data_IF_731832848196
#
_entry.id   IF_731832848196
#
_cell.length_a   1.000
_cell.length_b   1.000
_cell.length_c   1.000
_cell.angle_alpha   90.00
_cell.angle_beta   90.00
_cell.angle_gamma   90.00
#
_symmetry.space_group_name_H-M   'P 1'
#
loop_
_entity.id
_entity.type
_entity.pdbx_description
1 polymer ?
#
# COMPACT_ATOMS: atom_id res chain seq x y z
N UNK A 1 -33.77 8.11 10.63
CA UNK A 1 -33.04 6.56 10.68
C UNK A 1 -31.81 6.48 11.58
N UNK A 2 -31.81 5.96 12.76
CA UNK A 2 -30.52 6.16 13.40
C UNK A 2 -29.23 5.89 12.81
N UNK A 3 -28.11 6.62 13.23
CA UNK A 3 -26.59 6.31 12.86
C UNK A 3 -26.31 4.93 12.74
N UNK A 4 -26.68 4.07 13.82
CA UNK A 4 -26.40 3.00 14.17
C UNK A 4 -27.05 1.83 13.12
N UNK A 5 -28.24 1.88 12.32
CA UNK A 5 -28.78 1.22 11.77
C UNK A 5 -27.95 1.57 10.53
N UNK A 6 -27.66 2.70 10.56
CA UNK A 6 -27.05 2.77 8.68
C UNK A 6 -26.11 2.39 8.56
N UNK A 7 -24.88 2.05 9.95
CA UNK A 7 -23.34 1.48 9.90
C UNK A 7 -24.09 -0.17 9.83
N UNK A 8 -24.97 -0.39 10.53
CA UNK A 8 -25.72 -1.47 10.20
C UNK A 8 -25.53 -2.19 8.57
N UNK A 9 -26.39 -1.41 8.35
CA UNK A 9 -26.51 -1.75 6.66
C UNK A 9 -25.83 -1.72 5.73
N UNK A 10 -24.67 -0.74 6.01
CA UNK A 10 -23.13 -0.72 5.18
C UNK A 10 -22.46 -1.64 5.81
N UNK A 11 -22.61 -2.56 6.87
CA UNK A 11 -21.74 -3.77 7.14
C UNK A 11 -21.56 -4.95 5.86
N UNK A 12 -22.28 -5.41 5.62
CA UNK A 12 -22.60 -6.62 4.67
C UNK A 12 -21.56 -5.86 3.38
N UNK A 13 -21.85 -4.73 2.97
CA UNK A 13 -21.20 -4.15 1.63
C UNK A 13 -19.62 -3.89 1.95
N UNK A 14 -19.34 -3.53 3.51
CA UNK A 14 -18.25 -3.28 3.55
C UNK A 14 -17.24 -4.24 4.02
N UNK A 15 -18.10 -5.61 4.56
CA UNK A 15 -17.37 -7.08 4.84
C UNK A 15 -17.14 -7.60 3.43
N UNK A 16 -17.65 -7.18 2.30
CA UNK A 16 -17.49 -7.50 1.00
C UNK A 16 -16.50 -7.08 0.04
N UNK A 17 -16.38 -5.91 0.54
CA UNK A 17 -15.25 -4.75 -0.17
C UNK A 17 -13.99 -5.28 0.56
N UNK A 18 -13.89 -5.48 1.76
CA UNK A 18 -12.34 -5.79 2.47
C UNK A 18 -12.32 -7.26 2.21
N UNK A 19 -13.12 -8.34 1.95
CA UNK A 19 -12.92 -9.59 1.17
C UNK A 19 -12.21 -9.95 -0.06
N UNK A 20 -12.90 -9.06 -0.93
CA UNK A 20 -12.38 -8.53 -2.24
C UNK A 20 -10.75 -7.82 -2.31
N UNK A 21 -10.49 -6.83 -1.56
CA UNK A 21 -9.03 -6.90 -1.48
C UNK A 21 -9.36 -5.41 -2.24
N UNK A 22 -7.83 -4.94 -2.44
CA UNK A 22 -7.21 -3.26 -2.99
C UNK A 22 -7.28 -3.80 -4.27
N UNK A 23 -7.36 -4.42 -4.88
CA UNK A 23 -6.49 -4.76 -6.07
C UNK A 23 -7.29 -4.19 -7.08
N UNK A 24 -8.43 -3.94 -7.20
CA UNK A 24 -9.70 -3.55 -8.05
C UNK A 24 -9.49 -2.21 -7.89
N UNK A 25 -9.46 -1.31 -7.00
CA UNK A 25 -9.49 0.09 -6.52
C UNK A 25 -8.82 0.51 -5.18
N UNK A 26 -7.34 0.62 -5.13
CA UNK A 26 -6.76 1.07 -3.96
C UNK A 26 -7.65 2.43 -2.93
N UNK A 27 -8.36 3.18 -3.80
CA UNK A 27 -8.85 4.12 -3.39
C UNK A 27 -9.89 3.74 -2.63
N UNK A 28 -10.66 3.13 -3.49
CA UNK A 28 -12.12 2.60 -2.59
C UNK A 28 -12.32 1.48 -1.71
N UNK A 29 -11.02 1.34 -1.41
CA UNK A 29 -10.67 0.24 -0.49
C UNK A 29 -9.83 1.00 0.94
N UNK A 30 -9.60 1.88 0.44
CA UNK A 30 -8.95 2.71 1.67
C UNK A 30 -10.06 3.69 2.37
N UNK A 31 -11.43 4.50 1.43
CA UNK A 31 -12.48 5.01 2.20
C UNK A 31 -13.24 3.94 2.34
N UNK A 32 -13.20 2.72 2.51
CA UNK A 32 -14.11 1.58 3.71
C UNK A 32 -13.09 1.64 4.77
N UNK A 33 -11.95 1.74 4.70
CA UNK A 33 -11.14 0.98 5.74
C UNK A 33 -11.34 2.57 6.71
N UNK A 34 -11.26 3.83 6.35
CA UNK A 34 -11.57 4.99 6.54
C UNK A 34 -12.79 4.91 7.48
N UNK A 35 -14.02 4.27 6.49
CA UNK A 35 -15.66 4.01 7.17
C UNK A 35 -15.27 3.39 8.37
N UNK A 36 -14.42 1.97 8.31
CA UNK A 36 -14.61 1.29 9.64
C UNK A 36 -13.51 1.82 10.99
N UNK A 37 -12.79 2.60 10.74
CA UNK A 37 -12.30 3.75 11.55
C UNK A 37 -13.34 4.66 12.27
N UNK A 38 -13.62 5.02 11.54
CA UNK A 38 -14.47 6.47 11.92
C UNK A 38 -15.88 5.76 12.60
N UNK A 39 -16.63 4.31 12.28
CA UNK A 39 -17.36 3.28 13.05
C UNK A 39 -17.37 2.96 14.31
N UNK A 40 -15.88 2.42 14.81
CA UNK A 40 -15.00 2.06 15.62
C UNK A 40 -15.06 3.33 16.72
N UNK A 41 -14.73 4.17 16.36
CA UNK A 41 -14.65 5.52 17.66
C UNK A 41 -16.13 5.77 17.65
N UNK A 42 -16.65 5.93 16.66
CA UNK A 42 -18.35 6.12 17.20
C UNK A 42 -18.92 5.13 18.21
N UNK A 43 -19.10 4.03 17.70
CA UNK A 43 -19.29 3.03 18.60
C UNK A 43 -18.65 2.82 20.06
N UNK A 44 -17.13 3.31 20.36
CA UNK A 44 -16.49 3.21 21.39
C UNK A 44 -16.94 4.03 22.64
N UNK A 45 -17.15 5.41 21.72
CA UNK A 45 -17.95 6.96 22.58
C UNK A 45 -18.82 6.59 23.02
N UNK A 46 -19.93 5.97 22.19
CA UNK A 46 -21.55 5.95 22.53
C UNK A 46 -21.66 4.52 22.97
N UNK A 47 -20.47 4.21 23.70
CA UNK A 47 -20.72 2.56 24.88
C UNK A 47 -21.72 1.69 24.10
N UNK A 48 -21.49 1.77 22.64
CA UNK A 48 -22.08 0.02 21.64
C UNK A 48 -21.83 -1.03 21.94
N UNK A 49 -22.64 -1.65 22.33
CA UNK A 49 -22.54 -3.13 22.32
C UNK A 49 -20.97 -3.70 21.64
N UNK A 50 -19.65 -4.39 22.27
CA UNK A 50 -18.83 -5.30 22.72
C UNK A 50 -18.51 -5.55 21.22
N UNK A 51 -19.59 -6.44 20.68
CA UNK A 51 -19.37 -6.98 20.08
C UNK A 51 -18.99 -6.86 18.48
N UNK A 52 -20.04 -5.50 18.55
CA UNK A 52 -19.43 -4.59 16.91
C UNK A 52 -18.19 -3.62 17.35
N UNK A 53 -17.35 -3.89 18.16
CA UNK A 53 -16.66 -2.92 18.43
C UNK A 53 -15.56 -4.35 17.69
N UNK A 54 -15.68 -5.59 18.58
CA UNK A 54 -14.66 -6.70 17.83
C UNK A 54 -14.83 -7.11 16.42
N UNK A 55 -16.17 -7.04 16.19
CA UNK A 55 -16.54 -7.29 14.37
C UNK A 55 -16.11 -6.21 13.81
N UNK A 56 -15.92 -4.83 13.77
CA UNK A 56 -14.93 -3.64 13.07
C UNK A 56 -13.41 -3.81 13.32
N UNK A 57 -13.10 -4.36 14.17
CA UNK A 57 -11.69 -4.27 14.74
C UNK A 57 -11.35 -5.54 13.97
N UNK A 58 -12.18 -6.91 13.68
CA UNK A 58 -11.64 -8.34 13.08
C UNK A 58 -11.58 -7.71 11.10
N UNK A 59 -12.23 -6.82 10.75
CA UNK A 59 -12.58 -6.19 9.29
C UNK A 59 -11.55 -5.11 9.90
N UNK A 60 -11.01 -4.56 10.29
CA UNK A 60 -9.98 -3.23 9.91
C UNK A 60 -8.50 -4.62 10.13
N UNK A 61 -8.18 -5.63 11.09
CA UNK A 61 -7.31 -6.44 10.62
C UNK A 61 -7.33 -7.13 9.64
N UNK A 62 -8.26 -7.66 8.96
CA UNK A 62 -7.76 -8.08 7.35
C UNK A 62 -8.02 -7.71 6.78
N UNK A 63 -8.37 -5.92 6.63
CA UNK A 63 -8.50 -5.25 5.90
C UNK A 63 -6.87 -4.84 5.75
N UNK A 64 -5.74 -4.41 6.81
CA UNK A 64 -4.35 -4.52 6.93
C UNK A 64 -3.51 -5.46 6.12
N UNK A 65 -4.16 -6.62 6.45
CA UNK A 65 -3.22 -7.57 5.95
C UNK A 65 -3.45 -7.58 4.68
N UNK A 66 -4.89 -7.35 3.96
CA UNK A 66 -5.17 -7.38 2.44
C UNK A 66 -4.26 -5.95 2.17
N UNK A 67 -3.96 -4.52 2.33
CA UNK A 67 -3.08 -3.98 2.16
C UNK A 67 -1.78 -3.93 2.30
N UNK A 68 -1.49 -4.74 3.49
CA UNK A 68 0.15 -5.11 3.17
C UNK A 68 0.12 -6.52 2.32
N UNK A 69 -0.30 -7.55 1.62
CA UNK A 69 -0.18 -7.86 0.28
C UNK A 69 0.10 -7.25 -0.97
N UNK A 70 -0.97 -6.55 -1.21
CA UNK A 70 -0.87 -5.65 -2.33
C UNK A 70 0.13 -4.84 -2.19
N UNK A 71 0.61 -3.76 -1.24
CA UNK A 71 2.39 -3.43 -1.15
C UNK A 71 3.19 -4.53 -1.43
N UNK A 72 3.22 -5.70 -1.23
CA UNK A 72 3.88 -6.62 -1.50
C UNK A 72 4.49 -6.74 -3.13
N UNK A 73 2.55 -7.22 -3.32
CA UNK A 73 2.39 -7.21 -5.30
C UNK A 73 3.19 -5.93 -5.85
N UNK A 74 2.69 -5.24 -5.70
CA UNK A 74 3.21 -3.44 -5.84
C UNK A 74 4.67 -3.86 -6.29
N UNK A 75 5.71 -3.69 -5.41
CA UNK A 75 6.73 -3.84 -5.06
C UNK A 75 7.49 -4.96 -6.13
N UNK A 76 6.33 -5.91 -6.06
CA UNK A 76 7.39 -7.27 -7.13
C UNK A 76 6.65 -6.59 -8.39
N UNK A 77 5.73 -6.17 -8.96
CA UNK A 77 5.55 -5.54 -10.25
C UNK A 77 6.59 -4.16 -10.71
N UNK A 78 6.67 -4.03 -9.54
CA UNK A 78 7.19 -2.07 -10.24
C UNK A 78 9.15 -2.63 -9.89
N UNK A 79 9.78 -3.13 -9.02
CA UNK A 79 11.04 -3.48 -9.19
C UNK A 79 11.59 -5.15 -9.56
N UNK A 80 12.32 -4.87 -10.80
CA UNK A 80 12.67 -6.43 -11.03
C UNK A 80 14.29 -6.33 -11.53
N UNK A 81 15.08 -7.05 -11.15
CA UNK A 81 16.77 -7.05 -11.58
C UNK A 81 16.90 -6.38 -12.94
N UNK A 82 17.67 -5.92 -12.54
CA UNK A 82 17.92 -5.20 -14.34
C UNK A 82 19.46 -6.55 -14.70
N UNK A 83 19.35 -6.44 -16.25
CA UNK A 83 20.48 -7.54 -16.66
C UNK A 83 21.72 -6.26 -16.92
N UNK A 84 22.94 -7.02 -16.85
CA UNK A 84 23.84 -6.38 -16.41
C UNK A 84 24.33 -5.86 -18.10
N UNK A 85 24.12 -6.68 -18.94
CA UNK A 85 24.79 -6.13 -20.20
C UNK A 85 23.37 -4.86 -20.66
N UNK A 86 22.20 -4.76 -20.05
CA UNK A 86 21.54 -3.68 -20.16
C UNK A 86 22.15 -2.29 -19.45
N UNK A 87 22.78 -2.71 -18.35
CA UNK A 87 23.65 -1.72 -17.21
C UNK A 87 24.43 -0.91 -17.62
N UNK A 88 25.61 -1.58 -18.74
CA UNK A 88 26.09 -1.57 -19.39
C UNK A 88 26.04 -0.52 -20.67
N UNK A 89 25.20 -0.89 -21.38
CA UNK A 89 24.69 0.10 -22.41
C UNK A 89 24.51 1.47 -21.72
N UNK A 90 23.86 1.32 -20.88
CA UNK A 90 23.13 2.48 -20.03
C UNK A 90 24.40 3.58 -19.97
N UNK A 91 25.38 2.69 -19.24
CA UNK A 91 26.49 3.58 -18.75
C UNK A 91 27.26 3.91 -19.92
N UNK A 92 27.59 3.39 -20.89
CA UNK A 92 28.08 3.40 -21.95
C UNK A 92 27.17 4.84 -23.19
N UNK A 93 25.82 4.79 -23.12
CA UNK A 93 25.13 5.74 -23.47
C UNK A 93 24.52 7.23 -22.58
N UNK A 94 25.22 7.03 -20.76
CA UNK A 94 25.25 8.70 -20.24
C UNK A 94 26.45 9.34 -20.40
N UNK A 95 27.38 8.91 -21.47
CA UNK A 95 28.27 9.47 -22.06
C UNK A 95 27.78 11.46 -22.62
N UNK A 96 28.44 12.45 -22.25
CA UNK A 96 27.66 13.48 -22.43
C UNK A 96 27.63 14.06 -23.99
N UNK A 97 26.13 13.49 -24.02
CA UNK A 97 25.55 14.15 -25.43
C UNK A 97 23.78 14.83 -24.74
N UNK A 98 24.06 16.13 -24.30
CA UNK A 98 23.20 16.83 -24.08
C UNK A 98 22.19 16.79 -23.02
N UNK A 99 22.03 17.93 -22.26
CA UNK A 99 20.81 17.47 -20.93
C UNK A 99 19.60 17.21 -21.06
N UNK A 100 19.04 16.90 -21.92
CA UNK A 100 17.72 16.75 -21.83
C UNK A 100 17.47 14.95 -22.66
N UNK A 101 18.62 14.32 -22.34
CA UNK A 101 18.50 12.56 -23.06
C UNK A 101 18.40 11.61 -21.46
N UNK A 102 19.08 12.43 -19.98
CA UNK A 102 19.16 12.05 -19.26
C UNK A 102 18.21 11.61 -17.93
N UNK A 103 17.14 12.13 -18.34
CA UNK A 103 15.51 11.84 -17.50
C UNK A 103 14.95 10.84 -18.76
N UNK A 104 15.26 10.39 -19.62
CA UNK A 104 14.25 9.62 -19.87
C UNK A 104 15.56 8.13 -19.81
N UNK A 105 16.86 8.27 -19.86
CA UNK A 105 17.98 7.22 -19.61
C UNK A 105 17.41 6.43 -17.75
N UNK A 106 17.28 7.71 -17.03
CA UNK A 106 17.05 7.07 -15.63
C UNK A 106 15.78 6.75 -15.84
N UNK A 107 14.88 6.71 -16.63
CA UNK A 107 13.24 6.18 -16.52
C UNK A 107 13.42 5.05 -17.21
N UNK A 108 14.55 4.32 -18.17
CA UNK A 108 14.61 2.78 -18.35
C UNK A 108 15.62 2.17 -17.10
N UNK A 109 15.64 2.93 -16.55
CA UNK A 109 16.77 1.62 -15.41
C UNK A 109 15.34 0.77 -14.78
N UNK A 110 14.38 1.51 -14.05
CA UNK A 110 13.42 1.18 -13.48
C UNK A 110 11.91 1.18 -14.20
N UNK A 111 10.88 -0.34 -14.48
CA UNK A 111 10.04 0.23 -15.24
C UNK A 111 8.97 0.11 -13.85
N UNK A 112 9.18 1.29 -13.28
CA UNK A 112 8.59 1.52 -11.99
C UNK A 112 7.52 2.85 -12.07
N UNK A 113 6.34 2.27 -12.92
CA UNK A 113 5.30 3.60 -13.58
C UNK A 113 5.16 4.05 -12.45
N UNK A 114 4.75 5.90 -12.76
CA UNK A 114 4.63 6.29 -12.04
C UNK A 114 3.05 6.15 -11.00
N UNK A 115 2.61 5.24 -11.77
CA UNK A 115 1.22 5.12 -10.83
C UNK A 115 1.29 4.02 -10.05
N UNK A 116 2.63 2.97 -9.62
CA UNK A 116 2.85 2.38 -8.98
C UNK A 116 3.46 2.94 -7.70
N UNK A 117 4.65 3.48 -8.42
CA UNK A 117 5.47 4.05 -6.85
C UNK A 117 4.24 5.32 -6.44
N UNK A 118 3.38 5.96 -7.19
CA UNK A 118 2.08 6.83 -6.30
C UNK A 118 1.05 5.78 -5.15
N UNK A 119 0.91 5.03 -5.94
CA UNK A 119 -0.04 3.52 -5.07
C UNK A 119 0.79 3.19 -4.12
N UNK A 120 2.05 2.90 -4.10
CA UNK A 120 3.26 2.32 -2.74
C UNK A 120 3.08 3.36 -1.52
N UNK A 121 2.82 5.02 -2.57
CA UNK A 121 3.28 6.10 -1.33
C UNK A 121 2.15 6.33 -0.28
N UNK A 122 1.08 5.92 -1.52
CA UNK A 122 -0.54 6.57 -1.07
C UNK A 122 -1.01 5.67 0.22
N UNK A 123 -0.55 3.74 0.13
CA UNK A 123 -0.74 2.94 1.23
C UNK A 123 0.36 3.35 2.50
N UNK A 124 1.52 3.83 2.18
CA UNK A 124 2.24 4.32 3.21
C UNK A 124 1.63 5.42 4.05
N UNK A 125 1.60 6.46 3.26
CA UNK A 125 1.08 7.79 3.85
C UNK A 125 -0.35 7.68 5.06
N UNK A 126 -1.21 6.76 4.16
CA UNK A 126 -2.35 6.14 4.74
C UNK A 126 -2.37 5.35 5.95
N UNK A 127 -1.30 4.27 6.44
CA UNK A 127 -0.65 3.64 7.18
C UNK A 127 -0.43 4.44 8.32
N UNK A 128 0.29 5.51 7.98
CA UNK A 128 0.94 7.01 8.79
C UNK A 128 -0.10 7.65 9.65
N UNK A 129 -1.50 7.61 8.74
CA UNK A 129 -2.43 8.37 9.62
C UNK A 129 -3.48 7.52 10.24
N UNK A 130 -3.32 6.55 10.16
CA UNK A 130 -4.47 5.29 10.81
C UNK A 130 -3.88 5.32 12.54
N UNK A 131 -3.69 6.17 12.90
CA UNK A 131 -3.56 5.96 14.53
C UNK A 131 -4.75 5.15 15.54
N UNK A 132 -5.93 5.07 15.56
CA UNK A 132 -7.21 4.55 15.51
C UNK A 132 -6.96 2.97 15.82
N UNK A 133 -6.20 2.42 15.20
CA UNK A 133 -6.09 1.36 15.20
C UNK A 133 -4.32 0.90 15.50
N UNK A 134 -3.41 1.02 14.82
CA UNK A 134 -2.07 1.47 14.78
C UNK A 134 -1.55 2.38 15.78
N UNK A 135 -1.49 2.54 17.22
CA UNK A 135 -1.09 3.87 17.58
C UNK A 135 -0.19 4.31 17.32
N UNK A 136 1.29 2.84 17.14
CA UNK A 136 2.19 2.97 17.17
C UNK A 136 3.11 2.56 15.59
N UNK A 137 2.04 3.33 14.68
CA UNK A 137 2.58 3.05 13.01
C UNK A 137 3.40 2.26 12.64
N UNK A 138 2.55 0.91 13.49
CA UNK A 138 3.56 -0.67 13.35
C UNK A 138 3.60 -0.89 11.49
N UNK A 139 2.05 -0.43 10.88
CA UNK A 139 1.76 -1.19 9.41
C UNK A 139 2.85 -0.38 8.91
N UNK A 140 2.69 1.22 8.92
CA UNK A 140 3.84 2.09 7.73
C UNK A 140 5.62 1.64 8.30
N UNK A 141 5.78 1.20 9.71
CA UNK A 141 6.86 0.47 9.80
C UNK A 141 7.28 -0.30 8.94
N UNK A 142 6.14 -1.34 8.80
CA UNK A 142 6.01 -2.66 8.57
C UNK A 142 6.22 -3.05 6.99
N UNK A 143 5.42 -1.59 5.65
CA UNK A 143 5.37 -1.43 4.46
C UNK A 143 6.95 -0.53 4.23
N UNK A 144 8.17 0.21 4.83
CA UNK A 144 9.28 0.57 4.90
C UNK A 144 10.24 -0.07 5.08
N UNK A 145 10.14 -1.28 6.12
CA UNK A 145 10.98 -2.77 5.89
C UNK A 145 11.17 -3.35 4.82
N UNK A 146 9.90 -3.57 4.51
CA UNK A 146 9.80 -4.99 3.19
C UNK A 146 10.16 -4.16 1.80
N UNK A 147 9.70 -2.47 2.08
CA UNK A 147 10.25 -2.03 0.86
C UNK A 147 12.04 -1.53 1.10
N UNK A 148 12.47 -1.52 2.00
CA UNK A 148 13.86 -1.61 2.11
C UNK A 148 14.19 -3.14 2.17
N UNK A 149 13.67 -4.08 2.23
CA UNK A 149 14.97 -5.57 2.03
C UNK A 149 14.22 -5.68 0.87
N UNK A 150 12.90 -5.38 -0.27
CA UNK A 150 12.95 -6.04 -1.32
C UNK A 150 14.05 -5.38 -2.63
N UNK A 151 14.05 -3.87 -2.26
CA UNK A 151 14.95 -3.32 -2.90
C UNK A 151 16.51 -3.83 -2.46
N UNK A 152 16.92 -3.83 -1.35
CA UNK A 152 18.06 -4.61 -1.69
C UNK A 152 18.60 -5.76 -2.06
N UNK A 153 17.32 -6.68 -1.91
CA UNK A 153 17.71 -8.09 -3.10
C UNK A 153 17.27 -7.88 -4.33
N UNK A 154 16.50 -7.09 -4.86
CA UNK A 154 16.57 -6.67 -6.41
C UNK A 154 17.99 -6.16 -6.64
N UNK A 155 18.55 -5.48 -6.32
CA UNK A 155 20.03 -4.91 -6.69
C UNK A 155 21.11 -6.29 -6.08
N UNK A 156 20.89 -6.75 -5.00
CA UNK A 156 21.84 -7.91 -4.97
C UNK A 156 21.85 -9.05 -6.46
N UNK A 157 20.53 -8.94 -6.33
CA UNK A 157 20.21 -9.80 -7.89
C UNK A 157 20.21 -10.07 -9.00
N UNK A 158 20.86 -8.13 -9.13
CA UNK A 158 21.46 -7.74 -10.53
C UNK A 158 22.83 -8.22 -10.35
N UNK A 159 23.18 -8.06 -9.41
CA UNK A 159 25.07 -7.90 -8.99
C UNK A 159 25.69 -9.20 -9.04
N UNK A 160 24.59 -10.37 -8.25
CA UNK A 160 25.24 -11.55 -8.42
C UNK A 160 25.14 -12.47 -9.73
N UNK A 161 24.50 -12.15 -10.68
CA UNK A 161 24.34 -12.67 -12.12
C UNK A 161 25.48 -12.14 -13.29
#
# INVERSE_FOLDING_TARGET
MSQIQAYRKTASEVESLIEQGPSQSLEGYLKVMERIQKAFVFFREHNVEEVELIRLQSLYDLGLKNLNREFEAILKQTFRPINMEHLLKLADSDRPQNDSAQDDNLRALEDASDHSLNNLQFIMEWMQQSRAFDPNSEGSRNCLVRYHDYRRDVVRQTLAK
#
